data_IF_693045377595
#
_entry.id   IF_693045377595
#
_cell.length_a   1.000
_cell.length_b   1.000
_cell.length_c   1.000
_cell.angle_alpha   90.00
_cell.angle_beta   90.00
_cell.angle_gamma   90.00
#
_symmetry.space_group_name_H-M   'P 1'
#
loop_
_entity.id
_entity.type
_entity.pdbx_description
1 polymer ?
#
# COMPACT_ATOMS: atom_id res chain seq x y z
N UNK A 1 29.36 7.50 -6.70
CA UNK A 1 27.70 7.20 -5.85
C UNK A 1 27.28 6.19 -7.06
N UNK A 2 26.63 5.12 -6.68
CA UNK A 2 25.74 4.22 -7.43
C UNK A 2 24.20 4.64 -7.68
N UNK A 3 24.57 4.22 -9.28
CA UNK A 3 22.93 5.03 -9.66
C UNK A 3 21.98 3.93 -9.47
N UNK A 4 21.05 4.27 -8.63
CA UNK A 4 19.93 3.19 -7.86
C UNK A 4 18.95 3.53 -8.56
N UNK A 5 18.14 2.63 -9.15
CA UNK A 5 16.67 2.29 -9.22
C UNK A 5 15.56 2.39 -8.25
N UNK A 6 15.02 3.25 -8.07
CA UNK A 6 13.56 3.39 -7.15
C UNK A 6 12.48 2.08 -8.08
N UNK A 7 11.94 0.94 -7.62
CA UNK A 7 10.79 0.30 -8.07
C UNK A 7 10.10 -0.30 -7.04
N UNK A 8 8.43 -0.26 -7.55
CA UNK A 8 7.65 -0.42 -6.89
C UNK A 8 6.19 -1.20 -7.47
N UNK A 9 5.30 -2.00 -6.88
CA UNK A 9 4.20 -2.43 -7.78
C UNK A 9 3.19 -1.32 -7.99
N UNK A 10 1.99 -1.18 -8.49
CA UNK A 10 0.68 -0.55 -8.51
C UNK A 10 -0.02 -0.67 -7.02
N UNK A 11 0.13 -1.78 -6.46
CA UNK A 11 -0.40 -1.64 -4.47
C UNK A 11 0.18 -0.20 -4.07
N UNK A 12 1.02 0.16 -4.70
CA UNK A 12 1.41 1.39 -4.07
C UNK A 12 0.42 2.56 -3.90
N UNK A 13 -0.13 2.60 -5.27
CA UNK A 13 -1.21 3.47 -5.63
C UNK A 13 -0.64 5.04 -6.69
N UNK A 14 0.99 4.59 -6.55
CA UNK A 14 1.69 5.42 -7.81
C UNK A 14 1.09 5.26 -9.43
N UNK A 15 0.95 5.85 -9.59
CA UNK A 15 0.00 5.77 -11.25
C UNK A 15 1.35 6.19 -12.06
N UNK A 16 1.76 4.96 -13.14
CA UNK A 16 1.96 5.11 -14.29
C UNK A 16 2.79 6.45 -14.88
N UNK A 17 2.05 7.62 -14.65
CA UNK A 17 2.09 9.31 -14.94
C UNK A 17 3.20 9.63 -13.90
N UNK A 18 3.16 9.72 -12.39
CA UNK A 18 2.87 10.06 -11.28
C UNK A 18 4.85 9.01 -11.21
N UNK A 19 5.01 7.84 -11.46
CA UNK A 19 6.09 7.88 -11.25
C UNK A 19 6.79 7.96 -12.53
N UNK A 20 6.97 8.32 -13.70
CA UNK A 20 7.58 8.84 -14.96
C UNK A 20 8.27 10.31 -14.14
N UNK A 21 7.23 11.31 -13.47
CA UNK A 21 7.42 12.17 -12.85
C UNK A 21 8.76 12.25 -11.62
N UNK A 22 8.69 11.00 -11.16
CA UNK A 22 9.08 10.92 -9.75
C UNK A 22 10.82 10.18 -10.34
N UNK A 23 10.95 9.78 -11.46
CA UNK A 23 12.06 8.84 -12.05
C UNK A 23 11.79 7.77 -11.29
N UNK A 24 11.02 7.01 -11.51
CA UNK A 24 11.07 5.47 -10.43
C UNK A 24 10.10 5.08 -11.33
N UNK A 25 10.03 3.45 -11.13
CA UNK A 25 9.43 2.51 -11.94
C UNK A 25 8.30 1.77 -11.02
N UNK A 26 6.95 1.65 -11.76
CA UNK A 26 6.19 0.94 -10.78
C UNK A 26 6.08 -0.43 -12.14
N UNK A 27 5.90 -1.50 -11.06
CA UNK A 27 5.62 -2.93 -11.81
C UNK A 27 3.85 -2.78 -11.84
N UNK A 28 3.10 -2.93 -13.01
CA UNK A 28 1.66 -3.09 -13.32
C UNK A 28 0.82 -4.37 -12.50
N UNK A 29 0.31 -4.58 -11.38
CA UNK A 29 -0.55 -5.96 -10.71
C UNK A 29 -1.44 -6.47 -12.10
N UNK A 30 -1.86 -7.15 -12.22
CA UNK A 30 -2.56 -8.00 -13.42
C UNK A 30 -3.86 -8.20 -12.25
N UNK A 31 -4.85 -7.83 -12.77
CA UNK A 31 -6.50 -8.28 -12.44
C UNK A 31 -7.26 -9.63 -13.39
N UNK A 32 -8.39 -9.94 -13.06
CA UNK A 32 -9.36 -10.41 -14.17
C UNK A 32 -10.26 -10.01 -13.79
N UNK A 33 -11.33 -9.23 -14.88
CA UNK A 33 -12.30 -9.12 -14.65
C UNK A 33 -12.83 -10.32 -16.09
N UNK A 34 -14.43 -10.47 -15.92
CA UNK A 34 -14.57 -11.80 -16.77
C UNK A 34 -13.74 -12.27 -17.70
N UNK A 35 -12.96 -13.07 -16.60
CA UNK A 35 -11.96 -13.63 -17.28
C UNK A 35 -10.97 -12.53 -18.35
N UNK A 36 -10.97 -11.58 -18.22
CA UNK A 36 -9.75 -10.33 -19.76
C UNK A 36 -9.23 -10.25 -18.23
N UNK A 37 -7.49 -10.15 -18.56
CA UNK A 37 -6.76 -9.73 -17.80
C UNK A 37 -6.30 -8.14 -18.02
N UNK A 38 -6.49 -7.47 -17.01
CA UNK A 38 -6.44 -5.89 -17.07
C UNK A 38 -5.29 -5.40 -16.21
N UNK A 39 -4.74 -4.39 -16.49
CA UNK A 39 -3.85 -3.25 -15.59
C UNK A 39 -3.83 -1.77 -15.43
N UNK A 40 -4.66 -1.40 -14.17
CA UNK A 40 -4.55 -0.06 -13.91
C UNK A 40 -3.64 1.00 -15.04
N UNK A 41 -4.22 2.08 -15.19
CA UNK A 41 -3.33 3.23 -15.72
C UNK A 41 -2.77 2.44 -17.34
N UNK A 42 -3.48 0.98 -17.42
CA UNK A 42 -2.55 0.94 -18.80
C UNK A 42 -3.71 0.66 -20.05
N UNK A 43 -4.75 -0.03 -19.49
CA UNK A 43 -6.18 -0.97 -20.34
C UNK A 43 -7.13 -0.83 -19.49
N UNK A 44 -7.16 -0.38 -18.06
CA UNK A 44 -8.55 0.22 -17.35
C UNK A 44 -8.82 1.34 -16.55
N UNK A 45 -9.02 2.19 -16.45
CA UNK A 45 -9.00 3.12 -15.65
C UNK A 45 -10.08 3.06 -14.35
N UNK A 46 -10.05 4.16 -12.83
CA UNK A 46 -11.11 3.50 -12.44
C UNK A 46 -12.65 3.58 -12.65
N UNK A 47 -12.70 4.11 -13.19
CA UNK A 47 -14.28 4.62 -13.35
C UNK A 47 -14.67 3.50 -14.34
N UNK A 48 -13.73 2.90 -14.79
CA UNK A 48 -14.47 1.55 -16.02
C UNK A 48 -14.58 0.62 -15.01
N UNK A 49 -14.14 0.14 -13.68
CA UNK A 49 -13.47 -0.86 -13.25
C UNK A 49 -14.93 -0.58 -12.13
N UNK A 50 -15.03 0.44 -11.42
CA UNK A 50 -16.10 0.53 -10.97
C UNK A 50 -17.79 0.24 -11.69
N UNK A 51 -17.77 0.77 -12.68
CA UNK A 51 -19.19 0.07 -13.97
C UNK A 51 -18.76 -1.02 -13.73
N UNK A 52 -17.81 -1.87 -13.94
CA UNK A 52 -17.68 -3.79 -13.84
C UNK A 52 -18.14 -3.98 -12.81
N UNK A 53 -17.84 -3.53 -11.68
CA UNK A 53 -18.24 -3.82 -10.21
C UNK A 53 -19.92 -3.47 -9.77
N UNK A 54 -20.48 -2.34 -10.71
CA UNK A 54 -21.68 -2.06 -10.65
C UNK A 54 -22.82 -2.96 -11.20
N UNK A 55 -21.87 -3.90 -12.08
CA UNK A 55 -22.32 -4.89 -13.30
C UNK A 55 -22.61 -6.12 -12.39
N UNK A 56 -22.04 -6.69 -11.58
CA UNK A 56 -21.54 -8.09 -10.76
C UNK A 56 -20.58 -8.28 -11.29
N UNK A 57 -19.67 -7.85 -11.93
CA UNK A 57 -18.22 -8.69 -12.44
C UNK A 57 -17.23 -9.49 -11.71
N UNK A 58 -17.18 -10.73 -12.49
CA UNK A 58 -16.12 -10.93 -10.84
C UNK A 58 -14.69 -10.46 -11.71
N UNK A 59 -14.36 -10.25 -10.19
CA UNK A 59 -13.18 -9.75 -10.16
C UNK A 59 -12.21 -11.09 -9.71
N UNK A 60 -10.62 -10.72 -9.74
CA UNK A 60 -9.60 -11.63 -9.03
C UNK A 60 -8.23 -11.21 -9.37
N UNK A 61 -7.43 -10.75 -8.80
CA UNK A 61 -6.03 -10.74 -8.46
C UNK A 61 -5.25 -11.72 -8.82
N UNK A 62 -3.82 -11.83 -9.33
CA UNK A 62 -2.80 -12.57 -9.19
C UNK A 62 -1.45 -11.69 -9.23
N UNK A 63 -0.02 -12.40 -8.72
CA UNK A 63 0.87 -11.76 -8.77
C UNK A 63 1.22 -11.71 -10.14
N UNK A 64 1.95 -10.41 -9.93
CA UNK A 64 3.29 -10.34 -11.29
C UNK A 64 3.90 -11.65 -12.02
N UNK A 65 3.67 -11.90 -13.00
CA UNK A 65 4.68 -12.96 -13.66
C UNK A 65 6.38 -12.99 -13.69
N UNK A 66 6.64 -13.53 -12.90
CA UNK A 66 8.52 -14.10 -12.68
C UNK A 66 8.67 -12.97 -13.68
N UNK A 67 8.42 -13.53 -15.60
CA UNK A 67 9.20 -12.73 -16.49
C UNK A 67 8.76 -11.60 -16.60
N UNK A 68 7.73 -10.90 -16.10
CA UNK A 68 7.58 -9.72 -15.87
C UNK A 68 8.42 -8.87 -15.16
N UNK A 69 8.70 -9.64 -13.87
CA UNK A 69 9.50 -9.28 -12.63
C UNK A 69 11.07 -9.10 -13.57
N UNK A 70 11.67 -10.47 -14.00
CA UNK A 70 13.02 -10.16 -14.87
C UNK A 70 12.88 -9.39 -15.85
N UNK A 71 11.77 -9.21 -16.74
CA UNK A 71 12.39 -8.20 -17.90
C UNK A 71 12.32 -6.57 -17.12
N UNK A 72 11.54 -6.51 -16.17
CA UNK A 72 11.85 -5.26 -15.10
C UNK A 72 13.30 -4.75 -14.57
N UNK A 73 13.80 -5.91 -14.03
CA UNK A 73 15.05 -5.76 -13.55
C UNK A 73 16.07 -5.62 -14.51
N UNK A 74 16.19 -6.26 -15.74
CA UNK A 74 17.16 -6.05 -16.82
C UNK A 74 17.12 -5.19 -17.63
N UNK A 75 15.75 -4.71 -17.70
CA UNK A 75 15.50 -2.82 -17.67
C UNK A 75 16.53 -1.62 -17.54
N UNK A 76 15.94 -1.96 -15.92
CA UNK A 76 16.45 -1.26 -14.99
C UNK A 76 18.02 -1.40 -14.36
N UNK A 77 18.62 -2.56 -14.69
CA UNK A 77 20.33 -3.02 -14.26
C UNK A 77 21.11 -1.99 -15.84
N UNK A 78 20.35 -1.98 -16.92
CA UNK A 78 20.68 -1.59 -18.10
C UNK A 78 21.06 -0.38 -17.99
N UNK A 79 20.19 0.59 -17.03
CA UNK A 79 20.78 2.09 -17.44
C UNK A 79 21.25 2.62 -15.75
N UNK A 80 21.16 1.55 -14.84
CA UNK A 80 21.15 1.98 -13.10
C UNK A 80 22.44 0.62 -12.63
N UNK A 81 23.05 0.83 -11.39
CA UNK A 81 24.22 -0.08 -10.94
C UNK A 81 23.09 -1.17 -10.11
N UNK A 82 21.93 -0.36 -9.27
CA UNK A 82 20.92 -1.24 -8.43
C UNK A 82 19.97 -0.63 -8.65
N UNK A 83 19.10 -1.98 -8.17
CA UNK A 83 17.62 -1.93 -8.22
C UNK A 83 16.92 -2.18 -7.04
N UNK A 84 16.55 -1.17 -6.23
CA UNK A 84 15.37 -1.21 -4.87
C UNK A 84 14.18 -1.75 -4.88
N UNK A 85 13.46 -2.43 -5.20
CA UNK A 85 12.09 -3.20 -5.10
C UNK A 85 11.34 -3.06 -3.77
N UNK A 86 10.14 -2.50 -3.79
CA UNK A 86 9.46 -2.16 -3.04
C UNK A 86 8.12 -2.83 -3.24
N UNK A 87 7.69 -4.05 -3.26
CA UNK A 87 6.68 -5.10 -3.52
C UNK A 87 5.68 -4.41 -1.91
N UNK A 88 4.27 -4.93 -2.48
CA UNK A 88 3.62 -5.08 -1.37
C UNK A 88 3.71 -5.87 -0.26
N UNK A 89 3.33 -5.53 0.92
CA UNK A 89 3.84 -6.74 2.26
C UNK A 89 3.26 -8.18 1.51
N UNK A 90 4.40 -8.86 2.14
CA UNK A 90 4.30 -10.49 1.52
C UNK A 90 3.11 -10.94 2.54
N UNK A 91 2.69 -10.46 3.17
CA UNK A 91 1.52 -11.37 4.14
C UNK A 91 0.07 -11.17 3.30
N UNK A 92 0.04 -10.15 2.39
CA UNK A 92 -1.36 -9.72 1.44
C UNK A 92 -0.91 -10.07 0.08
N UNK A 93 0.80 -10.62 -0.61
CA UNK A 93 0.69 -10.76 -2.22
C UNK A 93 1.98 -12.08 -1.94
N UNK A 94 2.31 -12.99 -2.64
CA UNK A 94 3.51 -13.77 -2.88
C UNK A 94 4.55 -12.96 -3.85
N UNK A 95 3.79 -11.74 -4.75
CA UNK A 95 4.75 -11.11 -5.49
C UNK A 95 6.16 -10.66 -4.53
N UNK A 96 6.02 -10.45 -3.01
CA UNK A 96 7.09 -10.20 -2.43
C UNK A 96 8.23 -11.23 -2.33
N UNK A 97 7.67 -12.53 -2.24
CA UNK A 97 8.62 -13.68 -2.19
C UNK A 97 9.24 -13.80 -3.14
N UNK A 98 8.20 -14.00 -4.74
CA UNK A 98 8.97 -13.94 -5.87
C UNK A 98 10.35 -13.02 -6.12
N UNK A 99 10.00 -12.45 -5.96
CA UNK A 99 10.73 -10.97 -6.29
C UNK A 99 12.00 -11.48 -5.39
N UNK A 100 11.99 -11.63 -4.24
CA UNK A 100 13.10 -12.21 -3.05
C UNK A 100 14.19 -13.31 -3.68
N UNK A 101 13.15 -14.45 -4.39
CA UNK A 101 13.84 -15.67 -5.04
C UNK A 101 14.43 -14.83 -6.28
N UNK A 102 13.55 -14.38 -7.26
CA UNK A 102 14.42 -14.28 -7.98
C UNK A 102 16.10 -12.72 -8.14
N UNK A 103 16.07 -12.24 -7.05
CA UNK A 103 16.70 -11.27 -6.63
C UNK A 103 18.07 -12.15 -5.89
N UNK A 104 17.75 -13.57 -5.73
CA UNK A 104 19.16 -14.50 -5.36
C UNK A 104 19.72 -15.13 -6.83
N UNK A 105 19.26 -14.88 -7.77
CA UNK A 105 19.58 -15.95 -8.90
C UNK A 105 21.22 -15.00 -9.38
N UNK A 106 21.99 -16.16 -9.80
CA UNK A 106 23.37 -15.16 -9.73
C UNK A 106 23.29 -13.84 -10.84
N UNK A 107 22.38 -14.12 -11.70
CA UNK A 107 22.31 -12.44 -12.45
C UNK A 107 21.81 -11.29 -11.79
N UNK A 108 21.26 -11.15 -10.63
CA UNK A 108 20.75 -10.30 -9.56
C UNK A 108 21.37 -10.03 -8.40
N UNK A 109 22.15 -11.00 -8.16
CA UNK A 109 22.77 -11.10 -7.01
C UNK A 109 23.52 -9.78 -6.42
N UNK A 110 23.48 -9.25 -5.31
CA UNK A 110 24.44 -8.18 -5.49
C UNK A 110 23.88 -6.94 -5.84
N UNK A 111 22.90 -6.49 -6.86
CA UNK A 111 22.54 -5.93 -7.29
C UNK A 111 20.86 -5.47 -7.74
N UNK A 112 19.71 -6.45 -7.18
CA UNK A 112 18.49 -6.17 -6.73
C UNK A 112 18.25 -6.39 -5.38
N UNK A 113 17.53 -5.74 -4.69
CA UNK A 113 17.50 -5.40 -3.32
C UNK A 113 16.31 -5.44 -3.05
N UNK A 114 15.44 -6.29 -2.60
CA UNK A 114 13.67 -6.94 -2.40
C UNK A 114 13.43 -6.08 -1.05
N UNK A 115 12.77 -4.86 -0.86
CA UNK A 115 12.56 -4.56 0.17
C UNK A 115 11.09 -5.36 1.13
N UNK A 116 10.92 -6.26 2.01
CA UNK A 116 9.75 -6.36 2.79
C UNK A 116 9.72 -5.58 3.86
N UNK A 117 8.79 -4.22 3.90
CA UNK A 117 8.39 -3.87 4.78
C UNK A 117 7.46 -4.08 5.55
N UNK A 118 6.18 -4.93 4.95
CA UNK A 118 5.01 -5.16 4.90
C UNK A 118 4.27 -3.92 5.21
N UNK A 119 4.24 -3.05 3.93
CA UNK A 119 3.32 -1.67 3.43
C UNK A 119 2.80 -2.13 2.30
N UNK A 120 2.04 -1.34 2.29
CA UNK A 120 0.59 -1.46 0.94
C UNK A 120 -0.14 0.06 1.11
N UNK A 121 -0.66 0.31 0.13
CA UNK A 121 -1.21 1.75 -0.30
C UNK A 121 -0.27 2.98 -0.40
N UNK A 122 -0.96 3.71 0.15
CA UNK A 122 -0.48 4.70 0.81
C UNK A 122 1.00 5.03 1.39
N UNK A 123 1.09 3.72 2.31
CA UNK A 123 2.13 3.62 3.74
C UNK A 123 3.39 2.69 2.38
N UNK A 124 3.11 2.22 1.41
CA UNK A 124 3.56 1.91 0.51
C UNK A 124 4.18 2.47 -0.53
N UNK A 125 3.85 3.72 -0.84
CA UNK A 125 3.98 5.30 -1.44
C UNK A 125 4.75 6.11 -0.76
N UNK A 126 4.46 5.91 0.98
CA UNK A 126 5.49 6.65 1.70
C UNK A 126 7.43 6.09 1.59
N UNK A 127 7.02 4.78 1.52
CA UNK A 127 8.52 3.95 1.77
C UNK A 127 9.09 4.01 0.33
N UNK A 128 8.98 4.29 -0.74
CA UNK A 128 9.51 4.91 -2.13
C UNK A 128 10.06 6.30 -2.04
N UNK A 129 9.03 6.74 -1.12
CA UNK A 129 9.30 8.48 -1.05
C UNK A 129 10.93 8.21 -0.48
N UNK A 130 10.45 7.62 0.56
CA UNK A 130 11.71 7.27 1.93
C UNK A 130 12.90 6.94 0.85
N UNK A 131 12.90 5.61 0.22
CA UNK A 131 14.03 5.07 -0.65
C UNK A 131 14.42 5.94 -1.55
N UNK A 132 13.79 7.10 -2.24
CA UNK A 132 14.51 8.11 -3.08
C UNK A 132 15.31 8.98 -2.54
N UNK A 133 14.80 9.53 -1.37
CA UNK A 133 15.69 10.47 -0.39
C UNK A 133 16.91 9.38 0.39
N UNK A 134 16.98 8.65 0.71
CA UNK A 134 17.99 7.90 0.96
C UNK A 134 18.95 7.34 -0.02
N UNK A 135 18.45 7.30 -1.33
CA UNK A 135 19.32 7.11 -2.71
C UNK A 135 19.98 8.46 -3.04
N UNK A 136 19.21 9.74 -3.15
CA UNK A 136 19.69 11.22 -2.80
C UNK A 136 20.69 11.32 -1.86
N UNK A 137 21.12 10.74 -0.64
CA UNK A 137 21.91 11.06 0.37
C UNK A 137 22.93 10.00 0.24
N UNK A 138 22.92 9.32 -0.53
CA UNK A 138 23.89 8.49 -1.29
C UNK A 138 24.40 7.56 -0.70
N UNK A 139 23.20 6.65 0.30
CA UNK A 139 23.07 5.41 0.59
C UNK A 139 22.73 4.23 -0.58
N UNK A 140 23.91 3.07 -0.79
CA UNK A 140 23.50 2.12 -1.37
C UNK A 140 21.81 0.90 -1.16
N UNK A 141 21.41 0.36 -2.49
CA UNK A 141 20.54 -0.79 -2.03
C UNK A 141 20.07 -1.50 -0.81
N UNK A 142 21.70 -2.07 -0.14
CA UNK A 142 21.42 -2.47 0.57
C UNK A 142 21.39 -1.99 1.81
N UNK A 143 22.06 -0.76 2.06
CA UNK A 143 21.37 -0.23 3.33
C UNK A 143 20.03 0.44 3.09
N UNK A 144 19.64 1.00 1.98
CA UNK A 144 17.86 1.08 1.91
C UNK A 144 17.05 0.67 2.35
N UNK A 145 17.51 -1.04 1.83
CA UNK A 145 17.11 -2.07 2.40
C UNK A 145 16.72 -2.29 3.90
N UNK A 146 17.65 -2.31 4.12
CA UNK A 146 18.14 -2.54 5.64
C UNK A 146 17.25 -1.18 6.53
N UNK A 147 17.15 -0.33 6.04
CA UNK A 147 16.62 1.29 6.89
C UNK A 147 14.86 0.90 6.80
N UNK A 148 14.76 0.58 5.68
CA UNK A 148 13.12 0.73 5.29
C UNK A 148 12.56 -0.76 6.16
N UNK A 149 13.23 -1.91 6.19
CA UNK A 149 12.75 -3.17 6.30
C UNK A 149 13.05 -2.91 8.28
N UNK A 150 13.72 -1.89 8.68
CA UNK A 150 13.62 -1.66 10.15
C UNK A 150 12.84 -1.05 10.78
N UNK A 151 12.36 0.15 9.63
CA UNK A 151 11.36 1.21 10.12
C UNK A 151 10.46 0.08 9.32
N UNK A 152 9.61 -0.77 9.31
CA UNK A 152 8.76 -1.66 8.71
C UNK A 152 7.27 -1.27 10.41
N UNK A 153 7.49 -1.07 11.31
CA UNK A 153 6.53 -0.63 12.66
C UNK A 153 6.33 0.51 12.40
N UNK A 154 6.93 1.37 12.19
CA UNK A 154 6.82 3.00 12.19
C UNK A 154 5.87 3.32 11.13
N UNK A 155 4.62 2.50 11.24
CA UNK A 155 3.35 2.63 10.16
C UNK A 155 2.31 2.16 10.72
N UNK A 156 1.07 2.51 10.69
CA UNK A 156 -0.20 1.99 11.41
C UNK A 156 -1.22 2.30 10.03
N UNK A 157 -2.18 1.43 9.67
CA UNK A 157 -3.32 1.29 8.95
C UNK A 157 -4.36 0.90 9.53
N UNK A 158 -5.31 1.92 9.62
CA UNK A 158 -7.06 1.47 10.10
C UNK A 158 -7.82 2.03 8.83
N UNK A 159 -8.69 1.02 9.15
CA UNK A 159 -10.12 0.70 7.47
C UNK A 159 -11.10 0.64 8.53
N UNK A 160 -11.97 1.02 7.90
CA UNK A 160 -13.25 1.17 8.52
C UNK A 160 -14.03 0.79 6.89
N UNK A 161 -14.83 -1.01 6.86
CA UNK A 161 -15.07 -1.27 5.57
C UNK A 161 -16.62 -1.35 5.63
N UNK A 162 -17.46 -0.75 5.21
CA UNK A 162 -18.77 -1.98 4.76
C UNK A 162 -19.03 -2.86 4.47
N UNK A 163 -18.32 -3.95 3.83
CA UNK A 163 -18.34 -5.21 4.16
C UNK A 163 -17.17 -5.71 4.23
N UNK A 164 -17.27 -7.03 4.94
CA UNK A 164 -15.84 -8.45 4.84
C UNK A 164 -15.66 -9.22 3.73
N UNK A 165 -16.96 -9.07 2.75
CA UNK A 165 -17.16 -10.29 1.93
C UNK A 165 -16.04 -10.41 0.79
N UNK A 166 -15.55 -9.28 0.14
CA UNK A 166 -14.34 -9.33 -0.52
C UNK A 166 -13.13 -9.69 -0.23
N UNK A 167 -12.77 -9.32 1.26
CA UNK A 167 -11.44 -9.74 2.20
C UNK A 167 -11.41 -11.30 2.09
N UNK A 168 -13.26 -11.29 2.61
CA UNK A 168 -13.20 -13.37 3.06
C UNK A 168 -12.74 -14.11 2.19
N UNK A 169 -13.18 -13.97 0.86
CA UNK A 169 -13.17 -14.50 -0.72
C UNK A 169 -11.99 -14.33 -0.98
N UNK A 170 -10.98 -13.25 -1.07
CA UNK A 170 -9.60 -12.77 -1.19
C UNK A 170 -8.46 -13.66 -0.11
N UNK A 171 -9.05 -13.94 0.89
CA UNK A 171 -8.09 -14.55 2.45
C UNK A 171 -6.92 -13.88 2.68
N UNK A 172 -7.46 -12.51 2.45
CA UNK A 172 -6.31 -11.31 2.79
C UNK A 172 -6.49 -10.68 4.04
N UNK A 173 -7.57 -12.05 5.18
CA UNK A 173 -7.78 -11.48 6.53
C UNK A 173 -7.55 -12.48 7.41
N UNK A 174 -7.31 -12.17 8.78
CA UNK A 174 -6.47 -13.02 9.69
C UNK A 174 -7.84 -13.94 9.56
N UNK A 175 -8.50 -14.83 10.80
CA UNK A 175 -9.69 -15.60 11.40
C UNK A 175 -10.15 -14.64 12.39
N UNK A 176 -9.26 -13.79 12.77
CA UNK A 176 -10.45 -12.78 13.93
C UNK A 176 -10.89 -12.09 13.49
N UNK A 177 -10.32 -11.44 12.33
CA UNK A 177 -10.88 -10.17 11.28
C UNK A 177 -12.12 -10.97 10.78
N UNK A 178 -12.05 -12.29 10.09
CA UNK A 178 -12.76 -13.01 9.38
C UNK A 178 -14.44 -13.18 10.10
N UNK A 179 -13.99 -13.34 11.26
CA UNK A 179 -15.43 -13.85 12.33
C UNK A 179 -16.17 -12.20 12.76
N UNK A 180 -15.43 -11.31 12.36
CA UNK A 180 -16.11 -9.99 12.23
C UNK A 180 -17.54 -10.07 11.37
N UNK A 181 -17.31 -10.36 10.19
CA UNK A 181 -18.23 -10.25 9.17
C UNK A 181 -19.53 -10.97 9.27
N UNK A 182 -19.53 -11.74 10.12
CA UNK A 182 -20.69 -12.70 10.31
C UNK A 182 -22.17 -11.94 11.63
N UNK A 183 -21.66 -10.93 11.71
CA UNK A 183 -22.48 -9.77 12.62
C UNK A 183 -22.99 -8.96 11.66
N UNK A 184 -24.32 -9.18 11.36
CA UNK A 184 -25.00 -8.43 10.62
C UNK A 184 -25.12 -6.64 11.29
N UNK A 185 -25.29 -5.79 10.41
CA UNK A 185 -25.37 -4.39 10.76
C UNK A 185 -23.98 -3.63 11.54
N UNK A 186 -22.94 -4.27 11.99
CA UNK A 186 -21.73 -3.64 12.59
C UNK A 186 -20.44 -2.91 11.00
N UNK A 187 -19.91 -2.33 11.38
CA UNK A 187 -19.45 -1.77 10.73
C UNK A 187 -17.87 -1.52 11.10
N UNK A 188 -16.82 -2.99 10.86
CA UNK A 188 -15.93 -3.65 11.54
C UNK A 188 -14.76 -2.54 10.75
N UNK A 189 -13.66 -2.19 12.21
CA UNK A 189 -12.51 -1.40 11.97
C UNK A 189 -11.75 -2.78 11.96
N UNK A 190 -10.66 -2.59 11.26
CA UNK A 190 -9.22 -3.46 10.50
C UNK A 190 -8.12 -2.67 11.10
N UNK A 191 -7.19 -3.14 11.40
CA UNK A 191 -5.55 -2.77 11.25
C UNK A 191 -4.51 -3.40 10.34
N UNK A 192 -3.74 -3.00 9.87
CA UNK A 192 -2.24 -3.76 9.51
C UNK A 192 -1.34 -2.84 10.45
N UNK A 193 -0.61 -3.72 10.96
CA UNK A 193 0.48 -3.33 11.82
C UNK A 193 1.45 -4.40 11.56
N UNK A 194 2.07 -4.84 10.53
CA UNK A 194 2.72 -6.06 9.75
C UNK A 194 2.20 -6.75 8.39
N UNK A 195 2.02 -7.98 8.44
CA UNK A 195 1.81 -8.40 7.46
C UNK A 195 0.43 -8.46 6.93
N UNK A 196 -0.55 -8.91 7.58
CA UNK A 196 -2.39 -9.07 7.42
C UNK A 196 -3.31 -7.97 7.47
N UNK A 197 -4.27 -7.99 7.38
CA UNK A 197 -5.60 -7.19 7.68
C UNK A 197 -5.95 -8.24 9.15
N UNK A 198 -5.90 -7.77 10.12
CA UNK A 198 -6.64 -7.63 11.26
C UNK A 198 -7.55 -7.34 12.37
N UNK A 199 -8.00 -7.95 12.94
CA UNK A 199 -9.34 -6.99 13.78
C UNK A 199 -9.09 -6.13 14.63
N UNK A 200 -8.98 -4.82 14.80
CA UNK A 200 -8.88 -3.86 15.72
C UNK A 200 -10.51 -3.82 16.36
N UNK A 201 -11.66 -3.18 15.76
CA UNK A 201 -12.66 -2.88 17.06
C UNK A 201 -14.20 -3.16 15.98
N UNK A 202 -15.24 -3.01 16.78
CA UNK A 202 -16.74 -3.40 16.46
C UNK A 202 -17.14 -2.11 16.18
N UNK A 203 -17.46 -1.48 15.28
CA UNK A 203 -18.19 0.12 15.17
C UNK A 203 -20.03 -0.46 15.08
N UNK A 204 -20.94 0.63 15.54
CA UNK A 204 -22.43 0.00 14.85
C UNK A 204 -22.72 1.09 13.98
N UNK A 205 -22.03 2.09 13.93
CA UNK A 205 -22.13 3.28 12.89
C UNK A 205 -21.15 3.64 12.55
N UNK A 206 -21.03 4.06 11.03
CA UNK A 206 -19.72 5.05 10.43
C UNK A 206 -19.45 6.01 11.54
N UNK A 207 -19.46 6.74 11.92
CA UNK A 207 -19.47 8.18 13.11
C UNK A 207 -18.93 7.21 14.15
N UNK A 208 -19.67 6.41 14.88
CA UNK A 208 -18.18 5.29 15.71
C UNK A 208 -17.06 4.93 15.09
N UNK A 209 -16.51 4.53 14.45
CA UNK A 209 -16.06 3.93 13.32
C UNK A 209 -14.74 4.83 13.44
N UNK A 210 -15.04 6.17 12.54
CA UNK A 210 -14.31 7.12 12.65
C UNK A 210 -13.83 7.54 13.82
N UNK A 211 -14.88 7.82 15.08
CA UNK A 211 -14.01 8.08 15.83
C UNK A 211 -12.89 7.23 16.76
N UNK A 212 -13.16 5.73 16.31
CA UNK A 212 -12.35 4.97 16.61
C UNK A 212 -10.85 4.88 15.94
N UNK A 213 -11.07 4.91 14.88
CA UNK A 213 -9.98 5.25 13.96
C UNK A 213 -9.15 6.60 14.23
N UNK A 214 -10.06 7.76 14.82
CA UNK A 214 -9.04 9.25 14.80
C UNK A 214 -8.56 8.76 16.22
N UNK A 215 -9.33 8.04 17.18
CA UNK A 215 -8.75 7.82 18.82
C UNK A 215 -7.20 6.64 18.77
N UNK A 216 -7.67 5.29 17.91
CA UNK A 216 -6.53 4.63 17.31
C UNK A 216 -5.16 5.67 16.87
N UNK A 217 -5.41 6.61 15.91
CA UNK A 217 -4.03 7.00 15.19
C UNK A 217 -3.27 8.30 16.36
N UNK A 218 -4.61 8.96 17.38
CA UNK A 218 -3.79 9.44 18.21
C UNK A 218 -3.16 8.79 19.67
N UNK A 219 -3.52 7.63 19.43
CA UNK A 219 -2.86 6.62 20.55
C UNK A 219 -1.40 6.75 19.88
N UNK A 220 -1.20 6.10 18.64
CA UNK A 220 0.02 5.49 17.41
C UNK A 220 0.38 6.85 17.72
N UNK A 221 0.60 8.19 17.72
CA UNK A 221 0.99 9.43 17.63
C UNK A 221 1.77 9.50 19.12
N UNK A 222 0.92 9.58 20.25
CA UNK A 222 1.44 10.02 21.44
C UNK A 222 2.57 8.91 21.80
N UNK A 223 2.29 7.54 21.87
CA UNK A 223 2.87 6.82 22.34
C UNK A 223 4.05 6.08 21.48
N UNK A 224 4.27 6.08 19.94
CA UNK A 224 4.87 5.34 19.32
C UNK A 224 5.91 6.77 18.08
N UNK A 225 4.67 7.24 17.77
CA UNK A 225 5.29 8.11 16.28
C UNK A 225 6.06 9.50 17.18
N UNK A 226 6.49 9.54 18.75
CA UNK A 226 7.02 10.71 19.18
C UNK A 226 5.95 12.26 19.68
N UNK A 227 4.97 12.21 19.57
CA UNK A 227 4.18 12.74 20.27
C UNK A 227 3.03 14.09 19.19
N UNK A 228 3.15 14.69 20.16
CA UNK A 228 2.27 15.86 18.98
C UNK A 228 3.05 17.15 19.07
N UNK A 229 4.21 17.39 19.50
CA UNK A 229 5.19 18.53 19.28
C UNK A 229 5.34 18.82 17.84
N UNK A 230 6.42 20.38 18.02
CA UNK A 230 6.52 20.35 16.22
C UNK A 230 7.37 19.69 15.74
N UNK A 231 8.26 18.56 16.00
CA UNK A 231 9.47 17.56 15.75
C UNK A 231 8.59 16.38 14.89
N UNK A 232 7.49 16.03 15.65
CA UNK A 232 6.64 15.02 15.46
C UNK A 232 5.91 15.24 14.38
N UNK A 233 5.44 16.38 14.01
CA UNK A 233 4.83 17.07 13.09
C UNK A 233 5.38 17.04 11.66
N UNK A 234 6.64 17.41 11.76
CA UNK A 234 7.48 17.34 10.78
C UNK A 234 7.96 16.04 10.69
N UNK A 235 7.90 14.72 11.29
CA UNK A 235 8.35 13.52 10.85
C UNK A 235 7.05 12.28 10.54
N UNK A 236 5.99 12.81 10.86
CA UNK A 236 4.81 12.18 11.07
C UNK A 236 3.75 12.46 9.71
N UNK A 237 3.65 11.77 8.46
CA UNK A 237 2.34 11.96 7.45
C UNK A 237 1.39 11.16 7.89
N UNK A 238 0.03 11.67 7.96
CA UNK A 238 -1.45 11.47 8.21
C UNK A 238 -1.49 11.20 6.78
N UNK A 239 -2.07 10.02 6.05
CA UNK A 239 -2.68 9.62 4.49
C UNK A 239 -4.01 8.94 4.82
N UNK A 240 -4.76 9.65 3.66
CA UNK A 240 -5.97 8.64 3.68
C UNK A 240 -6.19 8.38 2.62
N UNK A 241 -6.75 7.05 2.28
CA UNK A 241 -6.74 5.76 1.30
C UNK A 241 -8.36 6.00 0.94
N UNK A 242 -9.33 6.02 -0.14
CA UNK A 242 -10.64 6.20 -0.17
C UNK A 242 -10.92 4.78 -1.55
N UNK A 243 -12.09 4.56 -1.44
CA UNK A 243 -12.47 4.06 -2.71
C UNK A 243 -13.20 4.65 -3.49
N UNK A 244 -13.92 4.59 -4.69
CA UNK A 244 -14.72 5.47 -5.59
C UNK A 244 -15.40 7.13 -5.24
N UNK A 245 -15.86 7.29 -3.77
CA UNK A 245 -16.64 8.30 -3.14
C UNK A 245 -15.34 9.27 -2.77
N UNK A 246 -15.15 9.86 -3.52
CA UNK A 246 -14.02 11.28 -3.34
C UNK A 246 -14.84 12.49 -2.36
N UNK A 247 -16.01 12.61 -2.49
CA UNK A 247 -17.03 13.26 -1.76
C UNK A 247 -16.89 13.16 -0.53
N UNK A 248 -17.55 11.70 0.07
CA UNK A 248 -17.06 11.23 1.29
C UNK A 248 -15.38 11.82 2.31
N UNK A 249 -14.86 10.99 1.11
CA UNK A 249 -13.38 11.24 1.26
C UNK A 249 -13.38 12.87 2.01
N UNK A 250 -13.35 13.51 0.89
CA UNK A 250 -12.90 15.22 1.28
C UNK A 250 -13.57 15.42 2.83
N UNK A 251 -14.72 15.12 2.69
CA UNK A 251 -15.34 15.24 4.32
C UNK A 251 -14.82 14.47 5.34
N UNK A 252 -14.39 13.09 5.10
CA UNK A 252 -13.01 12.54 6.15
C UNK A 252 -11.97 13.33 6.34
N UNK A 253 -11.57 14.02 5.22
CA UNK A 253 -10.31 14.71 5.04
C UNK A 253 -10.30 15.72 6.36
N UNK A 254 -11.24 16.97 6.07
CA UNK A 254 -11.57 17.76 7.11
C UNK A 254 -11.89 17.03 8.34
N UNK A 255 -12.81 15.87 8.72
CA UNK A 255 -12.47 16.11 9.89
C UNK A 255 -10.92 15.61 10.42
N UNK A 256 -10.53 14.53 10.33
CA UNK A 256 -8.81 14.45 10.19
C UNK A 256 -8.21 15.72 10.50
N UNK A 257 -7.92 16.45 9.73
CA UNK A 257 -7.34 17.63 9.60
C UNK A 257 -7.80 18.61 11.14
N UNK A 258 -9.22 18.94 11.36
CA UNK A 258 -9.60 19.11 12.74
C UNK A 258 -9.07 18.06 13.83
N UNK A 259 -9.01 16.83 13.56
CA UNK A 259 -8.48 16.12 15.17
C UNK A 259 -6.72 16.04 15.32
N UNK A 260 -5.96 16.65 14.28
CA UNK A 260 -4.90 16.73 13.68
C UNK A 260 -3.90 18.02 13.34
N UNK A 261 -4.67 18.91 13.92
CA UNK A 261 -3.84 20.40 13.57
C UNK A 261 -2.52 20.28 13.16
N UNK A 262 -2.07 20.96 12.23
CA UNK A 262 -0.38 20.79 11.86
C UNK A 262 0.18 19.60 11.38
N UNK A 263 -0.45 18.66 11.51
CA UNK A 263 0.29 17.34 10.74
C UNK A 263 0.04 17.55 9.52
N UNK A 264 0.91 16.82 8.72
CA UNK A 264 1.14 17.12 6.86
C UNK A 264 -0.17 16.03 6.59
N UNK A 265 -1.03 15.95 5.56
CA UNK A 265 -1.75 15.53 5.22
C UNK A 265 -1.77 15.10 3.44
N UNK A 266 -1.79 14.26 3.69
CA UNK A 266 -1.72 13.51 1.95
C UNK A 266 -3.56 12.68 1.44
N UNK A 267 -3.84 12.92 0.63
CA UNK A 267 -5.36 11.40 0.21
C UNK A 267 -5.39 11.57 -1.16
N UNK A 268 -5.09 9.91 -1.40
CA UNK A 268 -5.65 9.46 -3.04
C UNK A 268 -6.64 8.23 -2.87
N UNK A 269 -6.61 7.87 -3.66
CA UNK A 269 -7.70 6.84 -4.13
C UNK A 269 -6.46 5.62 -3.96
N UNK A 270 -7.78 4.22 -3.63
CA UNK A 270 -6.98 3.68 -4.04
C UNK A 270 -6.76 2.71 -5.08
N UNK A 271 -5.19 1.81 -5.25
CA UNK A 271 -5.36 1.19 -6.99
C UNK A 271 -6.59 0.20 -6.68
N UNK A 272 -7.03 -0.12 -8.17
CA UNK A 272 -7.32 -0.82 -8.04
C UNK A 272 -7.40 -2.27 -7.63
N UNK A 273 -6.52 -2.95 -7.87
CA UNK A 273 -6.00 -4.32 -7.52
C UNK A 273 -5.77 -4.26 -5.91
N UNK A 274 -5.84 -3.10 -5.08
CA UNK A 274 -6.23 -3.32 -3.54
C UNK A 274 -7.60 -3.18 -3.40
N UNK A 275 -8.66 -2.14 -4.09
CA UNK A 275 -9.53 -1.61 -3.89
C UNK A 275 -10.79 -3.01 -4.12
N UNK A 276 -10.28 -3.67 -5.01
CA UNK A 276 -10.77 -4.88 -5.44
C UNK A 276 -11.24 -5.73 -4.86
N UNK A 277 -10.88 -5.70 -3.23
CA UNK A 277 -10.65 -6.61 -2.58
C UNK A 277 -11.32 -5.85 -0.73
N UNK A 278 -11.95 -4.97 -1.09
CA UNK A 278 -12.76 -3.77 0.38
C UNK A 278 -14.18 -3.12 -0.35
#
# INVERSE_FOLDING_TARGET
MKKIAIMTDSNSGITQKEAAGLGISVLPMPFMINDTTYFEDINLTQDRFYEFLENDAVVSTSQPSPDSLIHMFHKLLAEYDEVVHIPMSSGLSGSCQTACMLAQEPEFDGKVFVVNNQRISVTQTQSVLDAMELAKKGYDGAQIKKILEEDKFNSSIYIMLDTLFYLKKGGRITPAAAALGTLLKLKPVLQIQGEKLDAFAKARTKSAGKSMMLQAIKNDIENRFGGFDESAKECVTLHIAYTKDAEEAELWKQEVMEAFPGFRLKMAPLSLSVACHI
#
